data_IF_341640940843
#
_entry.id   IF_341640940843
#
_cell.length_a   1.000
_cell.length_b   1.000
_cell.length_c   1.000
_cell.angle_alpha   90.00
_cell.angle_beta   90.00
_cell.angle_gamma   90.00
#
_symmetry.space_group_name_H-M   'P 1'
#
loop_
_entity.id
_entity.type
_entity.pdbx_description
1 polymer ?
#
# COMPACT_ATOMS: atom_id res chain seq x y z
N UNK A 1 -13.75 -9.45 -17.28
CA UNK A 1 -12.64 -9.70 -15.99
C UNK A 1 -11.76 -9.14 -16.44
N UNK A 2 -10.93 -8.16 -15.66
CA UNK A 2 -9.66 -7.62 -15.89
C UNK A 2 -8.81 -8.30 -15.53
N UNK A 3 -7.49 -8.35 -15.99
CA UNK A 3 -6.52 -8.68 -16.16
C UNK A 3 -5.42 -7.78 -15.35
N UNK A 4 -5.50 -8.18 -14.15
CA UNK A 4 -4.35 -7.61 -13.23
C UNK A 4 -3.17 -8.26 -13.20
N UNK A 5 -1.57 -7.54 -13.23
CA UNK A 5 -0.31 -7.89 -13.41
C UNK A 5 0.55 -7.08 -12.39
N UNK A 6 1.90 -7.61 -12.55
CA UNK A 6 2.49 -6.10 -11.26
C UNK A 6 3.88 -7.01 -12.57
N UNK A 7 4.87 -5.56 -12.66
CA UNK A 7 6.12 -5.39 -13.37
C UNK A 7 6.81 -4.49 -12.49
N UNK A 8 8.08 -5.28 -13.02
CA UNK A 8 8.93 -4.13 -12.19
C UNK A 8 9.23 -2.77 -12.51
N UNK A 9 9.26 -1.59 -12.02
CA UNK A 9 9.57 -0.19 -12.54
C UNK A 9 10.98 -0.14 -13.17
N UNK A 10 10.79 0.97 -13.97
CA UNK A 10 12.29 1.43 -14.75
C UNK A 10 12.07 2.87 -14.53
N UNK A 11 13.50 3.44 -14.37
CA UNK A 11 13.61 4.82 -14.17
C UNK A 11 12.48 5.82 -15.23
N UNK A 12 11.98 5.36 -16.01
CA UNK A 12 10.91 5.83 -17.01
C UNK A 12 10.14 5.77 -16.47
N UNK A 13 9.83 5.33 -15.69
CA UNK A 13 8.43 5.42 -14.71
C UNK A 13 8.01 6.41 -14.03
N UNK A 14 9.59 7.00 -13.65
CA UNK A 14 9.44 8.48 -12.36
C UNK A 14 8.25 9.48 -12.36
N UNK A 15 7.91 9.37 -13.57
CA UNK A 15 7.03 10.70 -13.88
C UNK A 15 5.40 10.09 -13.68
N UNK A 16 5.22 9.24 -14.05
CA UNK A 16 4.17 8.42 -14.08
C UNK A 16 3.43 8.15 -12.81
N UNK A 17 4.67 7.35 -11.81
CA UNK A 17 4.50 7.42 -10.51
C UNK A 17 4.13 8.70 -9.54
N UNK A 18 4.98 10.03 -10.15
CA UNK A 18 4.77 11.15 -9.27
C UNK A 18 3.38 11.90 -9.85
N UNK A 19 2.76 11.55 -11.01
CA UNK A 19 1.32 12.27 -11.33
C UNK A 19 0.51 11.13 -10.61
N UNK A 20 0.63 9.67 -10.32
CA UNK A 20 -0.48 8.60 -9.80
C UNK A 20 -0.18 9.44 -8.50
N UNK A 21 0.65 9.33 -7.95
CA UNK A 21 0.62 9.56 -6.28
C UNK A 21 0.05 11.39 -5.83
N UNK A 22 0.35 12.31 -6.66
CA UNK A 22 -0.20 13.21 -7.00
C UNK A 22 -1.93 12.89 -6.97
N UNK A 23 -2.60 11.96 -7.88
CA UNK A 23 -4.00 12.03 -8.42
C UNK A 23 -4.58 11.02 -6.84
N UNK A 24 -3.74 10.38 -6.73
CA UNK A 24 -4.38 9.67 -5.81
C UNK A 24 -4.17 9.81 -3.42
N UNK A 25 -3.12 10.54 -3.79
CA UNK A 25 -2.91 11.09 -2.73
C UNK A 25 -2.99 12.63 -2.08
N UNK A 26 -2.90 13.36 -3.50
CA UNK A 26 -3.00 14.86 -3.28
C UNK A 26 -3.63 15.90 -2.38
N UNK A 27 -4.97 15.52 -2.48
CA UNK A 27 -6.18 16.09 -2.01
C UNK A 27 -5.74 15.87 0.18
N UNK A 28 -5.16 15.27 0.06
CA UNK A 28 -4.95 14.18 1.83
C UNK A 28 -3.43 15.15 1.95
N UNK A 29 -2.66 15.28 1.31
CA UNK A 29 -1.16 15.92 1.38
C UNK A 29 -1.69 17.29 1.70
N UNK A 30 -2.64 17.72 0.57
CA UNK A 30 -2.81 19.50 0.29
C UNK A 30 -3.20 19.85 1.73
N UNK A 31 -4.60 19.03 2.68
CA UNK A 31 -5.33 18.95 3.77
C UNK A 31 -4.53 18.86 4.74
N UNK A 32 -2.89 18.43 4.75
CA UNK A 32 -2.52 18.25 5.86
C UNK A 32 -1.13 19.54 6.30
N UNK A 33 -0.82 19.39 4.84
CA UNK A 33 0.19 20.06 4.55
C UNK A 33 0.58 20.94 3.62
N UNK A 34 -0.19 20.76 2.94
CA UNK A 34 -0.68 22.16 1.37
C UNK A 34 0.24 21.47 0.62
N UNK A 35 -0.07 20.69 -1.07
CA UNK A 35 0.45 20.40 -2.01
C UNK A 35 1.19 21.53 -2.82
N UNK A 36 2.83 21.59 -2.74
CA UNK A 36 4.01 22.38 -3.41
C UNK A 36 4.80 21.33 -4.54
N UNK A 37 4.11 21.27 -5.35
CA UNK A 37 4.71 20.77 -6.40
C UNK A 37 6.18 20.12 -6.67
N UNK A 38 6.74 21.55 -6.93
CA UNK A 38 8.27 21.18 -6.22
C UNK A 38 9.03 20.54 -5.32
N UNK A 39 8.18 20.83 -4.00
CA UNK A 39 8.92 19.69 -3.09
C UNK A 39 7.93 18.42 -3.00
N UNK A 40 6.97 18.38 -3.62
CA UNK A 40 6.86 16.81 -4.08
C UNK A 40 7.67 16.03 -4.95
N UNK A 41 7.80 16.73 -5.89
CA UNK A 41 8.56 16.38 -6.56
C UNK A 41 10.38 15.81 -6.03
N UNK A 42 10.68 16.84 -5.43
CA UNK A 42 12.13 16.67 -4.87
C UNK A 42 11.81 15.42 -3.60
N UNK A 43 11.05 15.10 -3.50
CA UNK A 43 10.63 14.34 -2.29
C UNK A 43 10.33 12.98 -3.27
N UNK A 44 9.65 12.97 -4.02
CA UNK A 44 9.55 11.86 -4.83
C UNK A 44 11.07 11.18 -5.32
N UNK A 45 11.70 12.36 -6.00
CA UNK A 45 13.00 11.89 -6.75
C UNK A 45 13.96 11.48 -5.83
N UNK A 46 14.31 11.49 -4.41
CA UNK A 46 14.66 11.30 -3.15
C UNK A 46 14.14 10.03 -3.10
N UNK A 47 13.12 9.55 -3.15
CA UNK A 47 12.40 8.23 -2.74
C UNK A 47 12.28 7.19 -3.97
N UNK A 48 11.97 7.24 -4.85
CA UNK A 48 11.76 6.59 -5.96
C UNK A 48 13.72 5.72 -6.35
N UNK A 49 12.86 4.27 -6.14
CA UNK A 49 14.24 3.59 -6.07
C UNK A 49 13.35 2.22 -7.27
N UNK A 50 13.35 2.42 -8.59
CA UNK A 50 12.75 1.41 -9.49
C UNK A 50 12.85 0.45 -8.97
N UNK A 51 14.09 -0.13 -8.94
CA UNK A 51 14.13 -1.69 -8.46
C UNK A 51 13.64 -2.34 -6.70
N UNK A 52 12.84 -1.55 -6.89
CA UNK A 52 12.21 -1.85 -5.38
C UNK A 52 10.64 -1.72 -5.80
N UNK A 53 10.30 -0.69 -6.92
CA UNK A 53 8.94 -0.23 -7.07
C UNK A 53 8.45 -1.35 -8.14
N UNK A 54 7.32 -1.72 -8.29
CA UNK A 54 6.19 -2.00 -9.19
C UNK A 54 5.27 -1.66 -9.68
N UNK A 55 5.07 -1.89 -10.78
CA UNK A 55 3.84 -0.86 -11.47
C UNK A 55 2.25 -1.91 -11.68
N UNK A 56 1.50 -1.60 -11.30
CA UNK A 56 0.44 -2.24 -11.51
C UNK A 56 -0.41 -2.07 -12.89
N UNK A 57 -0.52 -3.34 -13.57
CA UNK A 57 -0.92 -2.65 -14.98
C UNK A 57 -2.49 -3.62 -14.74
N UNK A 58 -3.21 -3.23 -15.70
CA UNK A 58 -4.75 -3.63 -15.90
C UNK A 58 -4.65 -3.69 -17.01
N UNK A 59 -4.58 -5.34 -17.70
CA UNK A 59 -5.11 -5.00 -19.14
C UNK A 59 -3.86 -4.35 -19.82
N UNK A 60 -2.82 -4.39 -19.54
CA UNK A 60 -1.74 -3.99 -19.67
C UNK A 60 -1.27 -2.49 -19.92
N UNK A 61 -2.26 -2.15 -19.26
CA UNK A 61 -2.52 -0.58 -19.27
C UNK A 61 -1.66 -0.03 -17.68
N UNK A 62 -1.10 0.69 -17.65
CA UNK A 62 -0.33 1.14 -16.53
C UNK A 62 -1.62 1.75 -15.55
N UNK A 63 -1.71 1.04 -14.16
CA UNK A 63 -3.05 1.89 -13.57
C UNK A 63 -2.26 1.94 -12.03
N UNK A 64 -1.35 1.94 -11.46
CA UNK A 64 -0.84 2.10 -10.36
C UNK A 64 0.69 1.55 -9.83
N UNK A 65 1.15 1.87 -8.79
CA UNK A 65 2.14 1.02 -7.82
C UNK A 65 1.94 0.53 -6.72
N UNK A 66 3.06 -0.24 -6.73
CA UNK A 66 2.91 -1.35 -5.79
C UNK A 66 4.29 -1.10 -4.86
N UNK A 67 4.69 -0.93 -3.44
CA UNK A 67 5.75 -1.11 -2.70
C UNK A 67 5.91 -1.94 -1.72
N UNK A 68 6.40 -3.05 -1.35
CA UNK A 68 6.59 -4.36 -0.59
C UNK A 68 8.08 -4.76 -0.23
N UNK A 69 8.12 -4.08 0.90
CA UNK A 69 9.23 -4.59 1.71
C UNK A 69 9.20 -6.26 2.39
N UNK A 70 9.96 -7.21 1.63
CA UNK A 70 10.34 -8.03 2.69
C UNK A 70 11.54 -8.18 3.66
N UNK A 71 11.19 -7.97 4.89
CA UNK A 71 12.25 -8.27 6.18
C UNK A 71 11.98 -8.75 6.97
N UNK A 72 12.85 -9.14 7.98
CA UNK A 72 13.17 -10.12 8.15
C UNK A 72 12.20 -10.72 9.63
N UNK A 73 11.32 -9.86 10.04
CA UNK A 73 10.27 -10.04 10.56
C UNK A 73 8.86 -10.12 10.44
N UNK A 74 9.13 -9.41 8.68
CA UNK A 74 7.40 -8.93 8.82
C UNK A 74 7.75 -8.61 7.14
N UNK A 75 6.73 -8.60 6.53
CA UNK A 75 6.22 -7.96 4.88
C UNK A 75 5.79 -6.76 5.31
N UNK A 76 6.02 -6.22 4.80
CA UNK A 76 6.02 -4.26 4.71
C UNK A 76 5.24 -3.52 3.53
N UNK A 77 3.96 -3.34 3.77
CA UNK A 77 3.56 -2.51 2.53
C UNK A 77 3.59 -1.12 2.55
N UNK A 78 4.64 -0.79 1.21
CA UNK A 78 5.51 0.36 1.91
C UNK A 78 4.10 1.32 0.88
N UNK A 79 3.75 0.91 -0.33
CA UNK A 79 3.17 1.76 -1.14
C UNK A 79 1.65 1.14 -1.76
N UNK A 80 0.43 1.17 -1.82
CA UNK A 80 -0.11 0.55 -2.86
C UNK A 80 -0.85 1.70 -3.39
N UNK A 81 -0.91 1.94 -4.77
CA UNK A 81 -2.08 3.21 -4.86
C UNK A 81 -2.31 2.99 -6.45
N UNK A 82 -3.58 3.29 -6.59
CA UNK A 82 -4.31 3.07 -7.57
C UNK A 82 -4.47 4.15 -8.75
N UNK A 83 -4.29 4.58 -9.99
CA UNK A 83 -4.88 5.84 -10.52
C UNK A 83 -6.28 5.64 -10.10
N UNK A 84 -7.34 7.29 -9.99
CA UNK A 84 -8.12 7.20 -9.68
C UNK A 84 -9.53 6.15 -10.76
N UNK A 85 -9.32 6.36 -11.93
CA UNK A 85 -9.71 5.31 -13.18
C UNK A 85 -10.40 3.97 -12.66
N UNK A 86 -8.82 3.41 -12.02
CA UNK A 86 -8.71 1.94 -11.51
C UNK A 86 -9.85 1.85 -10.13
N UNK A 87 -10.01 2.63 -9.15
CA UNK A 87 -10.58 2.63 -8.16
C UNK A 87 -11.60 1.91 -8.40
N UNK A 88 -12.32 1.39 -7.05
CA UNK A 88 -13.59 0.96 -7.17
C UNK A 88 -13.85 -0.80 -7.94
N UNK A 89 -12.63 -0.96 -8.84
CA UNK A 89 -12.97 -2.19 -8.77
C UNK A 89 -12.71 -3.47 -8.82
N UNK A 90 -11.85 -3.65 -7.20
CA UNK A 90 -11.99 -4.86 -6.69
C UNK A 90 -10.21 -5.24 -6.71
N UNK A 91 -9.66 -4.00 -7.47
CA UNK A 91 -7.70 -4.25 -7.84
C UNK A 91 -7.16 -4.21 -6.39
N UNK A 92 -7.53 -3.28 -5.60
CA UNK A 92 -6.86 -3.55 -4.39
C UNK A 92 -6.70 -4.62 -3.39
N UNK A 93 -8.17 -4.80 -3.44
CA UNK A 93 -9.14 -6.56 -2.57
C UNK A 93 -7.97 -7.68 -3.43
N UNK A 94 -7.84 -7.07 -4.31
CA UNK A 94 -6.96 -8.92 -5.25
C UNK A 94 -5.17 -8.87 -4.63
N UNK A 95 -4.53 -7.23 -4.76
CA UNK A 95 -3.57 -7.43 -4.56
C UNK A 95 -3.11 -7.82 -2.95
N UNK A 96 -4.03 -7.03 -1.88
CA UNK A 96 -3.71 -7.01 -0.42
C UNK A 96 -4.12 -8.59 -0.43
N UNK A 97 -5.41 -9.32 -0.79
CA UNK A 97 -4.94 -11.20 -0.26
C UNK A 97 -4.04 -11.69 -1.10
N UNK A 98 -3.40 -11.38 -1.86
CA UNK A 98 -2.12 -12.00 -2.58
C UNK A 98 -0.85 -11.33 -1.86
N UNK A 99 -1.14 -10.53 -1.07
CA UNK A 99 -0.06 -9.52 0.01
C UNK A 99 -0.44 -11.01 0.98
N UNK A 100 -1.63 -10.58 1.81
CA UNK A 100 -1.49 -11.96 3.07
C UNK A 100 -1.29 -13.24 2.86
N UNK A 101 -1.60 -13.73 1.69
CA UNK A 101 -0.87 -15.01 1.13
C UNK A 101 0.39 -15.38 1.33
N UNK A 102 0.90 -13.87 0.96
CA UNK A 102 2.41 -14.18 0.59
C UNK A 102 2.70 -14.13 2.10
N UNK A 103 2.47 -13.06 2.83
CA UNK A 103 2.98 -13.17 4.34
C UNK A 103 2.82 -14.49 5.16
N UNK A 104 1.67 -15.27 5.14
CA UNK A 104 1.00 -16.25 5.58
C UNK A 104 2.10 -17.35 5.16
N UNK A 105 2.36 -17.58 3.85
CA UNK A 105 3.62 -18.67 3.62
C UNK A 105 4.88 -18.13 3.96
N UNK A 106 5.14 -16.93 4.11
CA UNK A 106 6.49 -16.60 5.31
C UNK A 106 6.09 -16.73 6.48
N UNK A 107 5.20 -16.86 7.23
CA UNK A 107 5.18 -17.46 8.47
C UNK A 107 5.60 -15.97 9.03
N UNK A 108 4.97 -14.88 8.64
CA UNK A 108 5.48 -13.26 8.68
C UNK A 108 3.96 -12.68 8.95
N UNK A 109 3.79 -11.47 9.84
CA UNK A 109 2.83 -10.82 9.69
C UNK A 109 2.70 -9.53 8.71
N UNK A 110 1.97 -9.22 7.66
CA UNK A 110 1.26 -7.81 7.13
C UNK A 110 1.12 -6.52 7.82
N UNK A 111 2.36 -6.09 8.07
CA UNK A 111 2.21 -4.80 8.66
C UNK A 111 2.31 -3.36 7.48
N UNK A 112 1.47 -2.03 7.43
CA UNK A 112 1.42 -0.97 6.90
C UNK A 112 1.49 0.28 7.83
N UNK A 113 0.86 0.78 7.16
CA UNK A 113 0.72 2.50 7.58
C UNK A 113 -0.09 3.68 6.85
N UNK A 114 -1.23 4.14 7.28
CA UNK A 114 -2.08 4.50 6.66
C UNK A 114 -1.95 6.53 7.18
N UNK A 115 -2.62 6.96 6.40
CA UNK A 115 -2.82 8.23 6.84
C UNK A 115 -4.58 8.34 7.66
N UNK A 116 -3.92 8.74 9.21
CA UNK A 116 -5.40 8.88 9.99
C UNK A 116 -6.51 9.47 9.02
N UNK A 117 -6.06 10.81 8.18
CA UNK A 117 -7.32 11.40 7.37
C UNK A 117 -7.86 10.38 6.43
N UNK A 118 -7.06 9.52 6.11
CA UNK A 118 -7.67 8.65 5.04
C UNK A 118 -8.50 7.44 5.65
N UNK A 119 -9.67 8.28 5.83
CA UNK A 119 -10.39 7.30 6.47
C UNK A 119 -10.81 5.83 5.66
N UNK A 120 -11.03 6.46 4.13
CA UNK A 120 -11.56 5.04 3.40
C UNK A 120 -10.44 4.23 3.51
N UNK A 121 -9.25 4.78 3.10
CA UNK A 121 -8.28 3.86 3.16
C UNK A 121 -7.88 2.43 4.60
N UNK A 122 -8.44 3.63 5.49
CA UNK A 122 -8.69 2.71 6.73
C UNK A 122 -9.29 1.53 6.95
N UNK A 123 -10.76 2.27 6.31
CA UNK A 123 -11.86 1.26 6.60
C UNK A 123 -11.68 0.28 5.72
N UNK A 124 -11.13 -0.02 4.38
CA UNK A 124 -10.56 -0.87 3.22
C UNK A 124 -9.81 -1.85 4.15
N UNK A 125 -8.76 -1.10 4.68
CA UNK A 125 -7.86 -2.38 5.78
C UNK A 125 -8.41 -3.06 6.65
N UNK A 126 -9.53 -2.52 7.76
CA UNK A 126 -10.05 -3.12 8.20
C UNK A 126 -11.27 -4.64 8.33
N UNK A 127 -12.15 -3.87 6.79
CA UNK A 127 -12.75 -4.90 6.04
C UNK A 127 -11.83 -5.77 5.65
N UNK A 128 -10.61 -5.81 5.82
CA UNK A 128 -9.54 -7.13 4.77
C UNK A 128 -8.84 -8.05 6.27
N UNK A 129 -9.53 -7.43 7.49
CA UNK A 129 -9.08 -8.04 8.32
C UNK A 129 -7.74 -7.37 9.24
N UNK A 130 -7.41 -5.89 8.79
CA UNK A 130 -5.92 -5.13 9.35
C UNK A 130 -6.69 -4.66 10.77
N UNK A 131 -5.95 -4.67 11.69
CA UNK A 131 -6.05 -4.04 12.95
C UNK A 131 -5.17 -2.96 13.42
N UNK A 132 -5.91 -2.12 13.44
CA UNK A 132 -4.92 -0.94 14.63
C UNK A 132 -4.11 -1.34 15.58
N UNK A 133 -2.46 -1.37 15.35
CA UNK A 133 -1.76 -1.42 16.03
C UNK A 133 -1.16 -0.23 17.19
N UNK A 134 -0.88 0.83 16.71
CA UNK A 134 -0.52 2.02 17.01
C UNK A 134 -0.45 3.41 15.93
N UNK A 135 -0.43 4.16 16.61
CA UNK A 135 -0.26 5.72 15.71
C UNK A 135 0.85 6.21 16.00
N UNK A 136 1.27 7.06 14.88
CA UNK A 136 2.82 7.50 15.31
C UNK A 136 3.40 8.40 14.53
N UNK A 137 4.51 9.22 14.18
CA UNK A 137 4.04 10.74 13.66
C UNK A 137 3.94 11.83 13.85
N UNK A 138 3.77 13.15 13.86
CA UNK A 138 3.61 14.13 13.80
C UNK A 138 2.28 14.33 14.38
N UNK A 139 1.79 14.18 15.33
CA UNK A 139 0.08 14.34 16.09
C UNK A 139 -0.92 12.93 15.87
N UNK A 140 0.20 12.01 15.58
CA UNK A 140 -0.02 11.05 15.35
C UNK A 140 -1.21 10.84 14.51
N UNK A 141 -0.56 11.26 13.14
CA UNK A 141 -0.77 11.33 12.05
C UNK A 141 -1.40 10.02 11.39
N UNK A 142 0.11 9.27 11.86
CA UNK A 142 -0.05 7.45 10.84
C UNK A 142 -0.53 6.63 11.84
N UNK A 143 -1.32 5.49 11.33
CA UNK A 143 -1.98 5.04 11.87
C UNK A 143 -1.34 3.53 11.25
N UNK A 144 -0.45 2.75 12.46
CA UNK A 144 -0.10 1.17 12.17
C UNK A 144 -1.10 0.87 12.12
N UNK A 145 -1.24 -0.40 10.88
CA UNK A 145 -2.42 -1.98 10.74
C UNK A 145 -1.16 -2.73 10.88
N UNK A 146 -1.79 -4.13 11.09
CA UNK A 146 -0.90 -5.05 11.04
C UNK A 146 -2.56 -6.72 11.10
N UNK A 147 -2.30 -7.48 9.37
CA UNK A 147 -2.99 -8.33 9.90
C UNK A 147 -1.92 -9.92 10.25
N UNK A 148 -2.58 -10.41 11.13
CA UNK A 148 -1.80 -11.73 11.97
C UNK A 148 -2.51 -12.68 11.42
N UNK A 149 -0.88 -13.29 10.09
CA UNK A 149 -1.18 -14.57 9.59
C UNK A 149 -1.00 -15.98 10.36
N UNK A 150 -2.05 -16.76 10.41
CA UNK A 150 -1.51 -17.68 10.81
C UNK A 150 -2.22 -17.85 11.96
N UNK A 151 -2.31 -16.80 13.02
CA UNK A 151 -2.60 -16.47 14.51
C UNK A 151 -4.32 -16.84 14.66
N UNK A 152 -5.15 -16.76 13.92
CA UNK A 152 -6.53 -16.98 14.11
C UNK A 152 -6.34 -18.75 14.00
N UNK A 153 -5.60 -19.64 13.14
CA UNK A 153 -6.26 -21.13 13.17
C UNK A 153 -5.34 -21.88 14.33
N UNK A 154 -4.12 -21.16 14.59
CA UNK A 154 -2.98 -21.66 15.08
C UNK A 154 -4.08 -21.64 17.06
N UNK A 155 -4.89 -20.69 17.23
CA UNK A 155 -5.07 -20.05 18.24
C UNK A 155 -6.27 -20.96 18.77
N UNK A 156 -6.85 -21.29 16.89
CA UNK A 156 -8.09 -22.91 17.25
C UNK A 156 -7.74 -23.87 17.54
N UNK A 157 -6.57 -24.07 17.47
CA UNK A 157 -6.13 -25.49 17.34
C UNK A 157 -6.58 -25.74 19.02
N UNK A 158 -4.82 -25.06 19.76
CA UNK A 158 -4.84 -25.49 20.96
C UNK A 158 -6.15 -25.18 21.86
N UNK A 159 -7.50 -25.09 21.71
CA UNK A 159 -8.36 -25.03 22.23
C UNK A 159 -8.63 -26.27 22.38
N UNK A 160 -8.13 -27.64 22.08
CA UNK A 160 -8.70 -28.99 22.58
C UNK A 160 -8.33 -29.11 23.91
#
# INVERSE_FOLDING_TARGET
>A
MNAVALRPAVPADSEFCFQLHKAAMGDYVESIWGWDDEAQRAYHERGFEPERWQVITVDGADAGTLVVDFRETEVYLGRIELHPDYQGRGIGARLIRSLIDTAARRGQHLVLDVLAINTRAHAFYQRHGFREVSRHGESNRKIRMRFITGGPASEEHPTV
#
